data_IF_958415861082
#
_entry.id   IF_958415861082
#
_cell.length_a   1.000
_cell.length_b   1.000
_cell.length_c   1.000
_cell.angle_alpha   90.00
_cell.angle_beta   90.00
_cell.angle_gamma   90.00
#
_symmetry.space_group_name_H-M   'P 1'
#
loop_
_entity.id
_entity.type
_entity.pdbx_description
1 polymer ?
#
# COMPACT_ATOMS: atom_id res chain seq x y z
N UNK A 1 -6.41 43.14 -28.00
CA UNK A 1 -5.87 42.13 -28.80
C UNK A 1 -5.34 41.05 -27.46
N UNK A 2 -5.42 39.71 -27.82
CA UNK A 2 -5.24 38.89 -26.88
C UNK A 2 -3.48 38.74 -27.30
N UNK A 3 -2.91 38.85 -25.72
CA UNK A 3 -1.44 38.73 -26.11
C UNK A 3 -1.45 37.45 -25.88
N UNK A 4 -0.22 36.33 -27.08
CA UNK A 4 -0.64 35.00 -26.43
C UNK A 4 0.55 35.21 -25.37
N UNK A 5 0.69 33.99 -24.66
CA UNK A 5 1.47 33.78 -23.21
C UNK A 5 1.82 32.18 -23.97
N UNK A 6 3.23 31.83 -23.31
CA UNK A 6 3.67 31.17 -23.75
C UNK A 6 4.99 30.52 -22.34
N UNK A 7 4.71 29.23 -21.41
CA UNK A 7 5.43 29.08 -20.60
C UNK A 7 6.15 27.96 -21.19
N UNK A 8 8.03 27.89 -21.00
CA UNK A 8 8.74 27.27 -20.52
C UNK A 8 9.88 26.61 -19.44
N UNK A 9 9.72 25.67 -19.79
CA UNK A 9 10.60 24.67 -18.80
C UNK A 9 11.73 25.00 -18.86
N UNK A 10 12.83 25.79 -17.96
CA UNK A 10 14.18 25.20 -18.46
C UNK A 10 14.87 24.23 -17.17
N UNK A 11 15.68 23.64 -17.93
CA UNK A 11 16.72 22.37 -16.93
C UNK A 11 17.78 22.88 -15.69
N UNK A 12 17.59 23.87 -15.40
CA UNK A 12 18.78 24.54 -14.59
C UNK A 12 18.27 26.42 -14.24
N UNK A 13 18.36 26.64 -13.41
CA UNK A 13 18.06 28.13 -12.85
C UNK A 13 19.24 29.00 -13.95
N UNK A 14 18.71 29.71 -14.66
CA UNK A 14 19.32 30.61 -14.76
C UNK A 14 19.57 31.70 -14.30
N UNK A 15 21.23 32.40 -14.70
CA UNK A 15 21.37 33.54 -14.48
C UNK A 15 20.64 34.69 -14.74
N UNK A 16 21.21 36.01 -14.26
CA UNK A 16 19.69 37.23 -14.84
C UNK A 16 20.51 37.49 -16.59
N UNK A 17 21.77 36.98 -16.95
CA UNK A 17 22.05 37.20 -18.38
C UNK A 17 21.73 36.82 -19.09
N UNK A 18 21.71 35.36 -19.11
CA UNK A 18 20.99 34.14 -19.46
C UNK A 18 19.80 33.86 -19.20
N UNK A 19 18.67 34.72 -18.25
CA UNK A 19 17.34 34.90 -18.61
C UNK A 19 16.76 35.91 -20.13
N UNK A 20 17.79 36.88 -19.66
CA UNK A 20 17.56 38.38 -20.79
C UNK A 20 17.82 37.75 -22.23
N UNK A 21 18.51 36.89 -22.44
CA UNK A 21 19.46 36.44 -23.51
C UNK A 21 17.94 35.60 -24.50
N UNK A 22 17.60 34.73 -22.89
CA UNK A 22 16.43 33.58 -23.68
C UNK A 22 15.32 34.75 -24.11
N UNK A 23 14.92 35.30 -23.22
CA UNK A 23 13.67 36.24 -22.99
C UNK A 23 13.55 36.99 -24.35
N UNK A 24 14.80 37.26 -24.99
CA UNK A 24 15.44 38.27 -26.36
C UNK A 24 14.94 37.19 -27.53
N UNK A 25 15.60 36.39 -27.31
CA UNK A 25 15.18 35.24 -28.37
C UNK A 25 13.96 34.64 -28.82
N UNK A 26 13.51 34.67 -27.64
CA UNK A 26 11.85 33.80 -27.56
C UNK A 26 10.56 35.13 -28.01
N UNK A 27 10.84 36.43 -27.86
CA UNK A 27 9.98 37.30 -28.45
C UNK A 27 10.56 37.47 -29.47
N UNK A 28 11.46 37.97 -30.24
CA UNK A 28 11.89 37.57 -31.79
C UNK A 28 10.94 36.48 -32.52
N UNK A 29 11.22 35.14 -32.02
CA UNK A 29 10.27 33.63 -32.60
C UNK A 29 9.15 33.88 -32.39
N UNK A 30 8.61 34.34 -31.06
CA UNK A 30 6.81 34.60 -30.81
C UNK A 30 6.28 35.74 -30.81
N UNK A 31 6.96 36.99 -31.16
CA UNK A 31 6.27 38.29 -31.39
C UNK A 31 6.91 38.95 -30.40
N UNK A 32 7.51 40.21 -30.20
CA UNK A 32 8.18 41.11 -29.34
C UNK A 32 6.85 41.57 -28.28
N UNK A 33 5.76 41.32 -28.72
CA UNK A 33 4.59 41.44 -27.71
C UNK A 33 3.90 40.20 -26.68
N UNK A 34 4.88 39.47 -26.74
CA UNK A 34 4.50 38.04 -26.56
C UNK A 34 5.02 38.02 -24.43
N UNK A 35 3.87 37.09 -24.19
CA UNK A 35 3.99 37.00 -23.22
C UNK A 35 5.24 35.62 -22.32
N UNK A 36 6.18 35.84 -21.85
CA UNK A 36 7.03 34.09 -22.04
C UNK A 36 7.30 34.23 -20.28
N UNK A 37 7.02 32.98 -19.69
CA UNK A 37 7.27 32.65 -18.57
C UNK A 37 7.84 31.78 -18.57
N UNK A 38 9.21 32.33 -17.88
CA UNK A 38 10.27 30.88 -17.54
C UNK A 38 10.35 30.02 -16.36
N UNK A 39 9.71 29.07 -16.33
CA UNK A 39 9.51 27.78 -14.89
C UNK A 39 11.29 27.76 -14.81
N UNK A 40 11.95 27.98 -13.64
CA UNK A 40 12.98 27.48 -13.20
C UNK A 40 12.54 26.21 -11.98
N UNK A 41 13.73 25.05 -12.08
CA UNK A 41 13.60 24.41 -11.19
C UNK A 41 13.69 24.77 -9.66
N UNK A 42 13.02 24.11 -8.72
CA UNK A 42 13.08 24.65 -7.42
C UNK A 42 14.80 24.31 -6.88
N UNK A 43 15.51 25.28 -6.29
CA UNK A 43 16.32 24.64 -5.36
C UNK A 43 15.96 24.14 -4.23
N UNK A 44 16.00 22.88 -4.32
CA UNK A 44 15.57 21.64 -2.98
C UNK A 44 16.96 22.52 -1.57
N UNK A 45 16.60 23.30 -0.71
CA UNK A 45 17.34 23.77 0.11
C UNK A 45 17.64 23.19 0.95
N UNK A 46 18.27 22.40 1.56
CA UNK A 46 19.43 21.60 2.50
C UNK A 46 18.21 21.81 3.85
N UNK A 47 18.00 20.27 4.35
CA UNK A 47 16.68 20.10 5.02
C UNK A 47 17.34 20.42 6.66
N UNK A 48 17.75 21.22 7.40
CA UNK A 48 18.02 21.38 8.69
C UNK A 48 17.41 20.23 9.84
N UNK A 49 17.31 18.92 9.24
CA UNK A 49 17.37 18.00 10.57
C UNK A 49 19.30 17.40 10.35
N UNK A 50 19.62 17.70 11.35
CA UNK A 50 21.12 17.17 11.55
C UNK A 50 21.11 15.19 11.17
N UNK A 51 21.11 15.18 9.74
CA UNK A 51 21.76 13.82 9.48
C UNK A 51 22.06 14.33 8.37
N UNK A 52 22.94 13.75 8.18
CA UNK A 52 23.77 13.24 6.61
C UNK A 52 23.40 12.51 6.29
N UNK A 53 22.65 12.72 4.77
CA UNK A 53 22.39 11.86 3.97
C UNK A 53 23.39 11.75 2.89
N UNK A 54 23.97 10.20 2.92
CA UNK A 54 25.02 10.48 1.90
C UNK A 54 24.05 10.50 0.37
N UNK A 55 25.09 11.32 -0.46
CA UNK A 55 24.90 12.00 -1.71
C UNK A 55 24.59 10.57 -2.22
N UNK A 56 23.43 10.36 -3.56
CA UNK A 56 22.91 9.88 -4.79
C UNK A 56 23.10 10.49 -5.78
N UNK A 57 23.77 9.77 -6.57
CA UNK A 57 24.42 10.47 -8.14
C UNK A 57 23.26 11.05 -8.74
N UNK A 58 23.41 12.42 -8.96
CA UNK A 58 22.49 13.01 -10.29
C UNK A 58 22.35 12.73 -11.34
N UNK A 59 21.90 11.38 -11.62
CA UNK A 59 20.97 11.54 -13.00
C UNK A 59 19.58 10.47 -12.57
N UNK A 60 18.17 10.81 -12.79
CA UNK A 60 17.05 10.51 -13.33
C UNK A 60 16.51 11.50 -12.27
N UNK A 61 15.95 12.59 -13.08
CA UNK A 61 14.65 13.76 -13.37
C UNK A 61 13.54 13.35 -14.05
N UNK A 62 12.73 12.49 -13.70
CA UNK A 62 11.73 12.64 -14.27
C UNK A 62 10.06 11.47 -13.39
N UNK A 63 9.64 12.54 -13.26
CA UNK A 63 7.97 12.78 -12.96
C UNK A 63 7.58 11.69 -12.00
N UNK A 64 6.60 11.99 -11.08
CA UNK A 64 5.97 10.86 -10.45
C UNK A 64 4.43 10.91 -11.10
N UNK A 65 4.06 9.88 -11.06
CA UNK A 65 2.87 9.16 -12.40
C UNK A 65 1.95 9.26 -10.79
N UNK A 66 1.12 9.56 -10.50
CA UNK A 66 -0.24 9.16 -9.57
C UNK A 66 -1.12 10.39 -10.60
N UNK A 67 -1.63 10.78 -11.51
CA UNK A 67 -2.86 11.44 -11.94
C UNK A 67 -4.16 10.24 -12.76
N UNK A 68 -4.76 10.09 -11.58
CA UNK A 68 -5.86 9.06 -11.67
C UNK A 68 -7.32 10.06 -11.24
N UNK A 69 -7.28 10.90 -12.71
CA UNK A 69 -8.89 11.49 -12.60
C UNK A 69 -9.49 10.45 -13.90
N UNK A 70 -10.61 9.74 -13.33
CA UNK A 70 -11.40 9.29 -13.96
C UNK A 70 -12.52 9.81 -14.07
N UNK A 71 -13.48 10.52 -14.85
CA UNK A 71 -14.56 10.81 -14.78
C UNK A 71 -15.37 10.28 -15.63
N UNK A 72 -16.51 9.24 -15.11
CA UNK A 72 -17.49 8.33 -15.90
C UNK A 72 -18.59 8.95 -15.35
N UNK A 73 -19.42 9.35 -16.45
CA UNK A 73 -21.17 9.33 -16.07
C UNK A 73 -21.76 10.21 -15.36
N UNK A 74 -20.92 11.64 -15.04
CA UNK A 74 -21.82 12.64 -14.64
C UNK A 74 -22.40 12.13 -12.68
N UNK A 75 -22.05 11.04 -12.61
CA UNK A 75 -22.05 10.91 -11.04
C UNK A 75 -20.80 10.24 -10.71
N UNK A 76 -20.64 11.33 -9.42
CA UNK A 76 -18.87 10.96 -8.77
C UNK A 76 -18.90 9.25 -8.84
N UNK A 77 -18.56 8.64 -9.40
CA UNK A 77 -18.13 7.49 -9.21
C UNK A 77 -16.70 7.37 -8.16
N UNK A 78 -17.00 6.50 -7.10
CA UNK A 78 -16.00 6.16 -6.37
C UNK A 78 -14.36 6.09 -7.34
N UNK A 79 -13.29 6.68 -6.69
CA UNK A 79 -12.18 6.47 -8.01
C UNK A 79 -11.50 5.37 -6.96
N UNK A 80 -11.99 5.00 -5.80
CA UNK A 80 -11.57 3.84 -5.29
C UNK A 80 -12.02 3.09 -4.55
N UNK A 81 -12.43 1.78 -4.27
CA UNK A 81 -13.73 1.27 -3.59
C UNK A 81 -13.33 0.97 -2.22
N UNK A 82 -14.24 0.44 -1.83
CA UNK A 82 -14.08 -0.32 -0.33
C UNK A 82 -13.23 -1.22 0.22
N UNK A 83 -12.52 -1.94 -0.94
CA UNK A 83 -11.55 -2.96 -0.92
C UNK A 83 -10.25 -1.80 -0.44
N UNK A 84 -10.09 -0.88 -1.27
CA UNK A 84 -8.73 -0.03 -1.11
C UNK A 84 -8.90 0.86 0.11
N UNK A 85 -7.28 0.80 1.03
CA UNK A 85 -7.24 1.69 1.90
C UNK A 85 -6.21 2.75 1.02
N UNK A 86 -6.82 3.87 0.96
CA UNK A 86 -6.07 5.36 0.74
C UNK A 86 -5.77 6.40 1.52
N UNK A 87 -4.90 7.02 1.79
CA UNK A 87 -4.99 7.60 2.89
C UNK A 87 -3.03 8.73 2.27
N UNK A 88 -2.92 10.04 2.69
CA UNK A 88 -2.17 10.50 2.56
C UNK A 88 -0.63 10.51 3.30
N UNK A 89 0.68 10.65 2.29
CA UNK A 89 1.77 9.83 3.13
C UNK A 89 1.94 10.74 4.54
N UNK A 90 1.57 12.33 4.73
CA UNK A 90 1.74 12.44 5.91
C UNK A 90 0.80 11.94 7.18
N UNK A 91 0.22 11.05 6.69
CA UNK A 91 -0.69 10.58 7.38
C UNK A 91 0.14 9.04 8.34
N UNK A 92 0.67 8.20 7.26
CA UNK A 92 1.20 7.31 7.42
C UNK A 92 2.70 7.28 8.50
N UNK A 93 2.55 8.96 8.27
CA UNK A 93 4.12 8.97 9.26
C UNK A 93 3.28 9.33 11.01
N UNK A 94 2.44 9.94 10.83
CA UNK A 94 1.42 10.45 12.37
C UNK A 94 1.35 8.73 12.76
N UNK A 95 0.98 8.16 11.87
CA UNK A 95 -0.20 6.66 12.28
C UNK A 95 1.01 6.14 13.07
N UNK A 96 2.44 6.41 13.04
CA UNK A 96 3.19 5.36 13.93
C UNK A 96 3.81 5.92 15.49
N UNK A 97 2.10 6.77 15.47
CA UNK A 97 2.47 6.97 17.18
C UNK A 97 1.31 5.83 17.83
N UNK A 98 1.08 5.59 16.71
CA UNK A 98 -0.63 4.28 17.27
C UNK A 98 0.19 3.33 17.47
N UNK A 99 -0.49 2.61 18.19
CA UNK A 99 -0.43 1.00 18.60
C UNK A 99 -1.16 0.19 17.16
N UNK A 100 -0.90 -1.17 17.41
CA UNK A 100 -1.19 -2.20 16.07
C UNK A 100 -2.85 -1.73 15.67
N UNK A 101 -3.85 -1.65 16.84
CA UNK A 101 -5.31 -2.06 16.90
C UNK A 101 -5.59 -0.65 16.55
N UNK A 102 -5.41 0.09 16.71
CA UNK A 102 -5.37 1.76 16.71
C UNK A 102 -5.01 2.06 15.33
N UNK A 103 -4.07 1.85 14.80
CA UNK A 103 -3.61 2.10 13.27
C UNK A 103 -4.64 1.19 12.67
N UNK A 104 -5.31 -0.28 12.95
CA UNK A 104 -5.84 -0.87 12.00
C UNK A 104 -7.14 -0.31 12.11
N UNK A 105 -7.74 0.51 13.22
CA UNK A 105 -8.81 1.26 13.35
C UNK A 105 -9.28 2.22 12.06
N UNK A 106 -8.07 3.18 11.86
CA UNK A 106 -8.16 4.17 11.32
C UNK A 106 -7.83 3.72 9.88
N UNK A 107 -7.34 2.50 9.77
CA UNK A 107 -7.24 2.10 7.99
C UNK A 107 -8.29 1.51 7.83
N UNK A 108 -9.03 0.83 8.76
CA UNK A 108 -10.86 0.57 8.52
C UNK A 108 -11.40 1.58 8.59
N UNK A 109 -11.37 2.70 9.05
CA UNK A 109 -12.52 3.59 8.55
C UNK A 109 -12.12 4.77 7.46
N UNK A 110 -11.05 4.68 6.67
CA UNK A 110 -10.57 5.32 5.54
C UNK A 110 -11.83 5.07 4.42
N UNK A 111 -12.13 3.84 3.84
CA UNK A 111 -13.23 3.79 3.06
C UNK A 111 -14.38 4.36 3.60
N UNK A 112 -14.60 3.88 4.99
CA UNK A 112 -16.38 4.94 5.49
C UNK A 112 -16.27 6.38 5.47
N UNK A 113 -15.02 6.76 5.67
CA UNK A 113 -14.46 8.32 5.40
C UNK A 113 -15.45 9.05 4.35
N UNK A 114 -14.23 8.55 3.67
CA UNK A 114 -14.57 8.68 2.10
C UNK A 114 -15.90 8.42 1.16
N UNK A 115 -16.54 7.58 1.67
CA UNK A 115 -17.81 7.21 1.09
C UNK A 115 -18.56 7.99 1.90
N UNK A 116 -18.51 8.08 2.93
CA UNK A 116 -19.80 9.33 3.93
C UNK A 116 -19.20 10.77 3.35
N UNK A 117 -18.04 11.68 2.72
CA UNK A 117 -17.83 12.68 2.76
C UNK A 117 -18.34 13.09 1.33
N UNK A 118 -18.16 11.97 0.04
CA UNK A 118 -19.09 12.20 -1.21
C UNK A 118 -20.03 11.64 -1.49
N UNK A 119 -20.63 12.06 -0.28
CA UNK A 119 -22.48 11.99 0.15
C UNK A 119 -22.50 13.44 0.81
N UNK A 120 -22.03 13.56 2.22
CA UNK A 120 -21.95 14.58 2.71
C UNK A 120 -21.03 15.26 3.26
N UNK A 121 -20.09 16.28 2.43
CA UNK A 121 -18.99 17.19 2.82
C UNK A 121 -18.50 17.82 4.16
N UNK A 122 -20.08 17.44 4.91
CA UNK A 122 -19.74 18.14 6.37
C UNK A 122 -19.80 16.46 7.34
N UNK A 123 -19.83 15.24 6.44
CA UNK A 123 -19.40 14.49 7.60
C UNK A 123 -18.45 14.30 8.55
N UNK A 124 -18.32 14.26 9.91
CA UNK A 124 -17.30 14.64 10.39
C UNK A 124 -17.73 13.08 11.61
N UNK A 125 -18.74 12.44 11.98
CA UNK A 125 -18.66 11.43 12.54
C UNK A 125 -18.97 10.15 12.07
N UNK A 126 -18.29 9.03 12.42
CA UNK A 126 -18.32 7.69 12.03
C UNK A 126 -18.38 6.77 12.81
N UNK A 127 -19.43 6.02 12.83
CA UNK A 127 -19.90 4.44 13.45
C UNK A 127 -19.40 3.43 13.06
N UNK A 128 -18.65 2.32 14.05
CA UNK A 128 -17.97 1.28 14.09
C UNK A 128 -17.93 0.27 14.91
N UNK A 129 -18.81 -0.83 14.00
CA UNK A 129 -19.21 -1.47 14.61
C UNK A 129 -18.35 -3.10 15.55
N UNK A 130 -17.92 -3.40 16.13
CA UNK A 130 -17.51 -4.10 17.15
C UNK A 130 -16.96 -5.73 16.70
N UNK A 131 -18.34 -5.87 16.09
CA UNK A 131 -18.55 -7.32 15.27
C UNK A 131 -17.49 -7.06 14.09
N UNK A 132 -18.04 -6.24 13.05
CA UNK A 132 -17.49 -6.19 12.09
C UNK A 132 -15.97 -5.91 12.06
N UNK A 133 -15.21 -5.23 12.64
CA UNK A 133 -14.00 -4.83 13.36
C UNK A 133 -12.77 -6.32 13.44
N UNK A 134 -13.71 -6.65 14.86
CA UNK A 134 -13.23 -8.17 14.98
C UNK A 134 -13.31 -9.37 14.26
N UNK A 135 -14.12 -9.41 13.43
CA UNK A 135 -14.06 -10.38 11.94
C UNK A 135 -13.14 -9.77 10.89
N UNK A 136 -12.72 -8.82 10.84
CA UNK A 136 -11.79 -8.35 10.25
C UNK A 136 -10.57 -8.49 10.74
N UNK A 137 -10.09 -7.85 11.75
CA UNK A 137 -8.89 -7.84 12.36
C UNK A 137 -8.48 -9.31 13.64
N UNK A 138 -9.40 -9.64 13.84
CA UNK A 138 -8.98 -10.39 15.51
C UNK A 138 -9.66 -12.01 15.02
N UNK A 139 -9.83 -12.50 14.29
CA UNK A 139 -10.52 -13.62 13.93
C UNK A 139 -10.32 -15.06 15.06
N UNK A 140 -10.33 -15.07 15.95
CA UNK A 140 -10.50 -16.21 16.91
C UNK A 140 -11.06 -15.25 18.21
N UNK A 141 -11.27 -14.05 18.62
CA UNK A 141 -11.83 -13.70 20.20
C UNK A 141 -12.56 -13.13 20.24
N UNK A 142 -13.20 -13.58 21.70
CA UNK A 142 -14.91 -12.85 21.75
C UNK A 142 -14.76 -11.56 22.47
N UNK A 143 -13.52 -11.00 22.61
CA UNK A 143 -12.99 -10.15 23.37
C UNK A 143 -13.27 -8.42 22.69
N UNK A 144 -13.62 -9.09 21.43
CA UNK A 144 -13.71 -7.64 20.18
C UNK A 144 -14.21 -6.06 21.11
N UNK A 145 -15.09 -6.82 21.71
CA UNK A 145 -15.76 -5.12 22.46
C UNK A 145 -14.78 -4.70 23.14
N UNK A 146 -14.60 -5.07 24.02
CA UNK A 146 -13.65 -4.40 24.95
C UNK A 146 -12.57 -3.50 24.43
N UNK A 147 -11.43 -4.17 23.16
CA UNK A 147 -10.67 -3.75 22.54
C UNK A 147 -11.21 -2.48 21.84
N UNK A 148 -11.93 -2.35 21.25
CA UNK A 148 -12.36 -0.98 20.80
C UNK A 148 -13.13 0.02 21.74
N UNK A 149 -13.34 -0.39 22.44
CA UNK A 149 -13.35 0.61 23.65
C UNK A 149 -12.35 1.28 24.27
N UNK A 150 -11.29 0.50 24.33
CA UNK A 150 -9.60 0.46 24.69
C UNK A 150 -9.12 1.84 23.84
N UNK A 151 -9.23 0.78 22.14
CA UNK A 151 -8.85 1.70 21.11
C UNK A 151 -9.31 3.36 21.41
N UNK A 152 -10.45 3.41 21.30
CA UNK A 152 -11.39 4.47 21.18
C UNK A 152 -11.19 5.17 22.70
N UNK A 153 -10.53 5.13 23.86
CA UNK A 153 -10.39 5.65 25.10
C UNK A 153 -8.83 6.37 24.79
N UNK A 154 -7.73 5.25 24.22
CA UNK A 154 -6.52 5.64 23.75
C UNK A 154 -6.48 6.27 22.54
N UNK A 155 -6.97 6.43 21.36
CA UNK A 155 -6.90 7.27 20.01
C UNK A 155 -7.25 8.82 20.57
N UNK A 156 -8.10 8.93 21.74
CA UNK A 156 -8.89 10.56 22.26
C UNK A 156 -7.69 11.38 22.85
N UNK A 157 -6.36 10.84 23.42
CA UNK A 157 -5.60 11.10 24.26
C UNK A 157 -4.07 11.28 23.07
N UNK A 158 -4.35 11.54 22.08
CA UNK A 158 -3.57 10.78 21.01
C UNK A 158 -3.28 12.13 20.01
N UNK A 159 -2.43 13.04 20.12
CA UNK A 159 -2.17 13.97 19.10
C UNK A 159 -0.82 13.95 17.77
N UNK A 160 -0.70 14.09 17.13
CA UNK A 160 0.48 14.28 16.30
C UNK A 160 1.08 15.73 16.15
N UNK A 161 1.96 16.03 15.28
CA UNK A 161 2.56 17.08 14.72
C UNK A 161 3.01 16.42 13.47
N UNK A 162 2.20 17.28 12.20
CA UNK A 162 2.95 17.68 11.23
C UNK A 162 3.44 19.03 10.57
N UNK A 163 4.20 18.86 9.23
CA UNK A 163 4.75 19.91 8.65
C UNK A 163 3.74 20.33 7.73
N UNK A 164 3.37 21.60 7.63
CA UNK A 164 2.51 22.16 6.49
C UNK A 164 2.82 23.32 5.94
N UNK A 165 1.94 23.99 4.91
CA UNK A 165 2.74 24.91 3.74
C UNK A 165 2.07 25.98 3.42
N UNK A 166 2.07 26.85 3.66
CA UNK A 166 1.38 28.47 3.75
C UNK A 166 1.24 28.36 1.99
N UNK A 167 0.24 28.99 1.86
CA UNK A 167 0.23 29.49 0.02
C UNK A 167 1.59 30.19 -0.38
N UNK A 168 2.60 31.15 0.49
CA UNK A 168 3.63 31.44 -0.44
C UNK A 168 5.14 30.49 0.50
N UNK A 169 5.04 28.90 0.21
CA UNK A 169 5.71 28.18 0.49
C UNK A 169 6.38 28.04 2.34
N UNK A 170 5.75 28.90 2.48
CA UNK A 170 6.53 29.16 4.34
C UNK A 170 6.02 27.83 4.73
N UNK A 171 7.13 26.98 5.26
CA UNK A 171 6.35 25.52 6.24
C UNK A 171 6.72 26.32 7.78
N UNK A 172 5.54 25.19 8.35
CA UNK A 172 4.97 25.64 9.70
C UNK A 172 4.55 24.44 10.06
N UNK A 173 4.51 24.07 11.53
CA UNK A 173 4.04 23.24 12.35
C UNK A 173 3.16 23.16 13.30
N UNK A 174 1.80 22.36 12.70
CA UNK A 174 0.73 22.24 13.03
C UNK A 174 0.49 21.00 13.77
N UNK A 175 -0.44 20.95 15.02
CA UNK A 175 -0.69 19.82 15.72
C UNK A 175 -2.17 19.77 15.66
N UNK A 176 -2.51 18.08 15.13
CA UNK A 176 -4.26 17.96 15.70
C UNK A 176 -4.54 16.49 16.36
N UNK A 177 -5.13 16.23 16.84
CA UNK A 177 -6.17 14.86 17.32
C UNK A 177 -6.42 14.11 16.69
N UNK A 178 -6.14 12.78 16.70
CA UNK A 178 -7.10 11.72 15.97
C UNK A 178 -8.42 12.31 15.86
N UNK A 179 -9.40 12.37 16.82
CA UNK A 179 -10.42 12.57 17.29
C UNK A 179 -10.55 13.60 17.75
N UNK A 180 -12.27 14.26 17.58
CA UNK A 180 -12.31 15.48 18.67
C UNK A 180 -13.30 14.65 19.36
N UNK A 181 -14.08 13.83 19.24
CA UNK A 181 -14.72 12.84 20.36
C UNK A 181 -14.87 11.77 20.27
N UNK A 182 -15.37 10.70 20.62
CA UNK A 182 -15.18 9.61 20.97
C UNK A 182 -16.24 8.85 21.58
N UNK A 183 -17.05 8.26 21.70
CA UNK A 183 -18.58 7.55 22.31
C UNK A 183 -18.72 5.95 22.39
N UNK A 184 -18.50 5.04 23.13
CA UNK A 184 -18.99 3.61 23.18
C UNK A 184 -20.16 3.78 23.68
N UNK A 185 -21.18 3.20 22.54
CA UNK A 185 -22.37 3.19 22.77
C UNK A 185 -22.87 1.61 23.46
N UNK A 186 -22.80 1.86 24.54
CA UNK A 186 -23.00 -0.03 25.59
C UNK A 186 -24.19 -0.53 25.08
N UNK A 187 -24.58 -1.63 25.01
CA UNK A 187 -25.17 -2.35 24.49
C UNK A 187 -25.47 -3.07 23.00
N UNK A 188 -25.03 -1.57 22.26
CA UNK A 188 -25.22 -1.50 20.81
C UNK A 188 -23.96 -2.13 20.04
N UNK A 189 -22.96 -2.40 21.26
CA UNK A 189 -21.43 -2.85 20.41
C UNK A 189 -21.12 -2.12 19.57
N UNK A 190 -20.96 -1.05 19.71
CA UNK A 190 -20.49 0.30 18.59
C UNK A 190 -20.03 1.15 19.03
N UNK A 191 -18.80 1.83 18.34
CA UNK A 191 -17.99 3.01 19.25
C UNK A 191 -19.09 4.39 17.59
N UNK A 192 -18.62 5.54 18.04
CA UNK A 192 -18.94 6.60 17.00
C UNK A 192 -17.57 7.36 17.25
N UNK A 193 -16.74 8.00 16.40
CA UNK A 193 -15.63 8.44 16.07
C UNK A 193 -15.92 9.92 15.34
N UNK A 194 -15.71 10.97 16.06
CA UNK A 194 -15.60 12.24 15.26
C UNK A 194 -14.15 12.32 14.91
N UNK A 195 -13.73 12.51 13.88
CA UNK A 195 -12.68 13.16 13.20
C UNK A 195 -12.43 14.55 13.04
N UNK A 196 -10.92 15.31 13.03
CA UNK A 196 -10.82 16.46 13.43
C UNK A 196 -10.86 16.67 11.42
N UNK A 197 -10.77 17.98 11.23
CA UNK A 197 -10.71 18.44 10.25
C UNK A 197 -9.90 18.17 9.14
N UNK A 198 -8.30 18.06 9.93
CA UNK A 198 -6.83 17.78 9.34
C UNK A 198 -6.78 16.24 9.01
N UNK A 199 -7.89 15.47 9.87
CA UNK A 199 -7.50 13.67 9.53
C UNK A 199 -8.32 13.70 8.77
N UNK A 200 -9.59 13.88 8.98
CA UNK A 200 -10.94 14.57 7.82
C UNK A 200 -9.84 14.25 5.95
N UNK A 201 -9.85 15.58 5.69
CA UNK A 201 -8.55 15.91 4.97
C UNK A 201 -7.71 15.29 4.68
N UNK A 202 -6.60 14.49 5.38
CA UNK A 202 -5.92 13.13 5.25
C UNK A 202 -5.98 11.95 4.65
N UNK A 203 -7.51 11.89 4.47
CA UNK A 203 -8.36 10.71 4.39
C UNK A 203 -9.45 10.81 2.95
N UNK A 204 -9.50 12.10 2.61
CA UNK A 204 -10.12 12.40 1.26
C UNK A 204 -9.79 12.73 0.08
N UNK A 205 -8.71 14.27 1.03
CA UNK A 205 -7.81 15.29 -0.44
C UNK A 205 -6.68 14.34 -0.86
N UNK A 206 -6.85 14.03 -2.27
CA UNK A 206 -5.73 13.58 -3.11
C UNK A 206 -5.05 13.43 -4.10
N UNK A 207 -4.44 14.48 -3.86
CA UNK A 207 -3.71 15.04 -5.20
C UNK A 207 -2.02 15.67 -5.16
N UNK A 208 -1.60 16.42 -6.06
CA UNK A 208 -0.39 16.62 -5.94
C UNK A 208 0.63 17.24 -5.00
N UNK A 209 -0.08 18.38 -4.01
CA UNK A 209 -0.08 18.96 -3.11
C UNK A 209 -0.23 18.57 -1.84
N UNK A 210 -1.08 17.15 -2.25
CA UNK A 210 -1.36 15.82 -1.20
C UNK A 210 -1.28 14.56 -1.54
N UNK A 211 0.38 14.56 -1.55
CA UNK A 211 0.80 13.04 -1.49
C UNK A 211 0.37 11.65 -0.90
N UNK A 212 -0.12 10.38 -1.90
CA UNK A 212 -1.01 9.65 -0.93
C UNK A 212 -0.31 8.28 -1.26
N UNK A 213 -0.92 7.39 -0.60
CA UNK A 213 -1.31 5.87 -0.88
C UNK A 213 -1.88 5.26 -1.12
N UNK A 214 -1.83 3.96 -2.16
CA UNK A 214 -2.86 2.99 -1.82
C UNK A 214 -2.90 1.71 -1.96
N UNK A 215 -3.25 0.45 -1.54
CA UNK A 215 -3.57 -0.53 -1.50
C UNK A 215 -4.37 -1.21 -0.55
N UNK A 216 -4.53 -2.45 -1.37
CA UNK A 216 -6.10 -3.52 -0.95
C UNK A 216 -5.72 -3.90 0.23
N UNK A 217 -7.21 -3.92 0.95
CA UNK A 217 -7.33 -3.78 2.26
C UNK A 217 -6.82 -5.36 2.73
N UNK A 218 -7.03 -6.13 1.98
CA UNK A 218 -6.62 -7.97 2.23
C UNK A 218 -4.88 -7.71 2.60
N UNK A 219 -4.35 -7.31 2.08
CA UNK A 219 -2.76 -6.85 1.98
C UNK A 219 -2.84 -6.66 3.55
N UNK A 220 -3.30 -6.03 4.19
CA UNK A 220 -2.72 -6.00 5.58
C UNK A 220 -3.22 -6.39 6.97
N UNK A 221 -4.15 -7.07 5.93
CA UNK A 221 -5.40 -7.43 7.44
C UNK A 221 -4.66 -9.22 8.77
N UNK A 222 -3.63 -9.37 8.03
CA UNK A 222 -2.70 -10.45 8.51
C UNK A 222 -1.65 -10.02 8.77
N UNK A 223 -1.12 -8.94 8.94
CA UNK A 223 0.21 -8.51 8.98
C UNK A 223 0.25 -8.18 10.45
N UNK A 224 1.04 -8.56 10.99
CA UNK A 224 1.24 -7.92 12.79
C UNK A 224 2.21 -6.41 12.56
N UNK A 225 2.49 -6.30 13.69
CA UNK A 225 2.77 -4.67 13.67
C UNK A 225 3.89 -4.25 12.80
N UNK A 226 5.14 -4.96 13.12
CA UNK A 226 6.48 -4.58 11.97
C UNK A 226 6.17 -4.60 10.51
N UNK A 227 5.51 -5.70 10.47
CA UNK A 227 5.54 -6.15 8.88
C UNK A 227 4.46 -4.88 8.61
N UNK A 228 3.21 -4.91 8.73
CA UNK A 228 2.41 -3.69 8.75
C UNK A 228 2.92 -2.22 8.64
N UNK A 229 4.56 -1.69 9.64
CA UNK A 229 5.05 -0.97 9.63
C UNK A 229 5.80 -0.17 8.32
N UNK A 230 6.67 -1.44 8.11
CA UNK A 230 7.46 -2.31 6.74
C UNK A 230 6.45 -2.05 5.31
N UNK A 231 5.61 -2.14 5.35
CA UNK A 231 4.51 -2.99 4.27
C UNK A 231 4.16 -1.38 4.11
N UNK A 232 3.85 -0.55 4.63
CA UNK A 232 2.83 1.19 4.23
C UNK A 232 4.95 1.76 3.88
N UNK A 233 5.27 1.54 4.99
CA UNK A 233 6.91 2.47 4.17
C UNK A 233 7.78 1.97 2.85
N UNK A 234 7.07 1.01 2.45
CA UNK A 234 8.13 0.31 0.88
C UNK A 234 6.81 1.09 0.41
N UNK A 235 5.24 0.92 0.56
CA UNK A 235 4.40 0.92 -0.26
C UNK A 235 4.05 2.46 -0.77
N UNK A 236 4.19 3.42 0.56
CA UNK A 236 4.76 5.14 -0.04
C UNK A 236 5.59 5.15 -1.19
N UNK A 237 6.80 3.98 -1.47
CA UNK A 237 7.42 4.46 -2.25
C UNK A 237 7.49 3.35 -3.69
N UNK A 238 6.66 2.96 -4.13
CA UNK A 238 6.29 2.35 -5.07
C UNK A 238 6.50 2.95 -6.32
N UNK A 239 6.26 4.34 -6.27
CA UNK A 239 6.48 5.11 -7.40
C UNK A 239 7.82 5.60 -7.80
N UNK A 240 8.71 5.10 -7.32
CA UNK A 240 10.73 4.89 -7.54
C UNK A 240 10.51 4.12 -8.36
N UNK A 241 11.32 4.68 -9.35
CA UNK A 241 11.80 3.71 -10.90
C UNK A 241 12.32 2.53 -10.47
N UNK A 242 13.80 2.95 -9.69
CA UNK A 242 14.57 2.35 -9.22
C UNK A 242 14.19 1.34 -8.30
N UNK A 243 13.02 1.08 -7.63
CA UNK A 243 12.01 0.55 -6.75
C UNK A 243 12.86 0.37 -5.30
N UNK A 244 13.79 0.93 -5.41
CA UNK A 244 14.70 0.90 -4.22
C UNK A 244 14.78 2.60 -3.17
N UNK A 245 15.07 2.21 -1.82
CA UNK A 245 15.25 3.36 -1.31
C UNK A 245 15.95 3.31 0.35
N UNK A 246 16.90 3.98 0.47
CA UNK A 246 17.68 4.50 1.43
C UNK A 246 17.25 4.65 2.71
N UNK A 247 17.16 4.30 4.06
CA UNK A 247 16.42 4.63 5.28
C UNK A 247 17.89 5.20 6.00
N UNK A 248 18.37 6.08 7.41
CA UNK A 248 19.44 5.96 7.84
C UNK A 248 18.55 4.84 9.27
N UNK A 249 19.65 4.42 9.90
CA UNK A 249 19.18 3.20 11.31
C UNK A 249 18.16 3.87 11.99
N UNK A 250 19.30 5.32 11.92
CA UNK A 250 18.10 6.38 13.20
C UNK A 250 16.54 6.51 12.86
N UNK A 251 16.18 6.50 11.61
CA UNK A 251 14.83 6.90 11.09
C UNK A 251 14.08 5.67 11.36
N UNK A 252 15.01 4.38 11.34
CA UNK A 252 13.86 2.85 11.11
C UNK A 252 13.53 2.75 12.71
N UNK A 253 14.25 3.25 13.65
CA UNK A 253 14.53 2.41 14.72
C UNK A 253 13.35 3.78 15.12
N UNK A 254 13.17 4.74 14.89
CA UNK A 254 11.97 5.88 15.41
C UNK A 254 10.80 5.34 15.21
N UNK A 255 10.40 5.28 13.30
CA UNK A 255 9.55 4.49 12.74
C UNK A 255 8.82 3.25 12.58
N UNK A 256 9.61 2.48 13.89
CA UNK A 256 9.30 0.81 14.29
C UNK A 256 9.46 0.98 15.99
N UNK A 257 9.25 1.77 16.26
CA UNK A 257 9.11 2.42 17.82
C UNK A 257 10.25 1.17 18.47
N UNK A 258 11.59 1.30 18.15
CA UNK A 258 12.76 0.38 18.34
C UNK A 258 13.99 1.76 18.94
N UNK A 259 13.92 2.81 19.37
CA UNK A 259 14.72 3.34 19.91
C UNK A 259 15.49 3.15 21.21
N UNK A 260 14.34 2.44 21.96
CA UNK A 260 15.19 1.92 23.12
C UNK A 260 15.26 0.28 23.21
N UNK A 261 14.37 -0.64 22.53
CA UNK A 261 14.44 -1.82 21.58
C UNK A 261 15.58 -2.33 20.92
N UNK A 262 16.35 -3.79 21.23
CA UNK A 262 17.15 -4.16 20.08
C UNK A 262 18.48 -3.15 19.57
N UNK A 263 18.87 -3.06 21.07
CA UNK A 263 19.93 -1.96 20.49
C UNK A 263 21.40 -2.14 19.71
N UNK A 264 21.35 -3.45 18.98
CA UNK A 264 22.39 -3.58 18.61
C UNK A 264 21.79 -3.65 16.79
N UNK A 265 22.64 -3.04 16.20
CA UNK A 265 21.95 -3.59 14.68
C UNK A 265 21.62 -4.71 14.12
N UNK A 266 22.44 -5.72 14.92
CA UNK A 266 21.47 -7.00 14.42
C UNK A 266 20.59 -7.99 14.99
N UNK A 267 20.27 -7.39 16.17
CA UNK A 267 19.13 -7.51 16.71
C UNK A 267 18.12 -6.95 16.29
N UNK A 268 18.11 -5.76 15.45
CA UNK A 268 17.34 -4.79 14.99
C UNK A 268 16.88 -5.70 13.56
N UNK A 269 17.82 -5.72 12.90
CA UNK A 269 17.86 -6.69 11.58
C UNK A 269 16.85 -8.26 12.12
N UNK A 270 17.02 -8.74 12.79
CA UNK A 270 16.82 -10.46 13.09
C UNK A 270 15.45 -10.53 14.07
N UNK A 271 15.12 -9.11 15.15
CA UNK A 271 13.48 -8.94 15.30
C UNK A 271 12.97 -8.54 14.77
N UNK A 272 13.13 -7.43 13.85
CA UNK A 272 12.18 -6.52 13.49
C UNK A 272 11.95 -6.35 12.07
N UNK A 273 13.22 -6.41 11.03
CA UNK A 273 13.23 -6.64 9.86
C UNK A 273 13.03 -7.77 8.93
N UNK A 274 14.01 -8.62 9.31
CA UNK A 274 13.77 -10.30 8.57
C UNK A 274 12.46 -10.61 8.88
N UNK A 275 11.53 -10.36 10.47
CA UNK A 275 10.69 -11.09 10.35
C UNK A 275 9.47 -10.35 9.48
N UNK A 276 9.13 -9.28 9.51
CA UNK A 276 8.63 -7.92 8.63
C UNK A 276 8.63 -8.43 7.23
N UNK A 277 9.74 -8.75 6.80
CA UNK A 277 10.12 -9.31 5.49
C UNK A 277 9.71 -10.30 5.27
N UNK A 278 9.83 -11.60 6.00
CA UNK A 278 9.34 -12.81 5.81
C UNK A 278 7.34 -12.43 5.74
N UNK A 279 7.08 -11.67 6.57
CA UNK A 279 5.68 -11.77 6.64
C UNK A 279 5.04 -10.91 5.49
N UNK A 280 5.64 -9.85 4.71
CA UNK A 280 4.93 -9.38 3.59
C UNK A 280 5.09 -10.28 2.45
N UNK A 281 6.15 -10.45 2.71
CA UNK A 281 6.24 -11.80 1.28
C UNK A 281 5.53 -12.99 1.56
N UNK A 282 4.51 -13.68 2.62
CA UNK A 282 3.86 -13.86 2.32
C UNK A 282 2.47 -14.03 2.33
N UNK A 283 2.18 -12.74 3.14
CA UNK A 283 0.84 -12.57 3.04
C UNK A 283 0.04 -10.98 1.89
N UNK A 284 1.41 -10.90 1.15
CA UNK A 284 1.06 -9.67 0.03
C UNK A 284 1.69 -10.36 -1.17
N UNK A 285 1.74 -9.50 -2.12
CA UNK A 285 2.43 -9.90 -3.66
C UNK A 285 3.81 -8.47 -3.58
N UNK A 286 3.90 -8.24 -2.62
CA UNK A 286 5.30 -7.63 -2.27
C UNK A 286 6.56 -8.60 -2.07
N UNK A 287 7.51 -8.22 -2.97
CA UNK A 287 8.91 -9.02 -2.51
C UNK A 287 10.07 -7.28 -2.17
N UNK A 288 10.34 -7.66 -0.77
CA UNK A 288 11.59 -6.71 -0.11
C UNK A 288 12.85 -7.27 0.56
N UNK A 289 13.37 -6.89 -0.45
CA UNK A 289 14.46 -7.34 0.66
C UNK A 289 15.36 -5.82 1.39
N UNK A 290 16.79 -6.10 1.83
CA UNK A 290 17.36 -5.12 2.23
C UNK A 290 19.23 -5.61 1.81
N UNK A 291 19.75 -4.66 1.45
CA UNK A 291 20.97 -4.23 1.86
C UNK A 291 21.36 -2.98 3.08
N UNK A 292 22.84 -2.93 3.29
CA UNK A 292 23.35 -1.99 4.02
C UNK A 292 24.51 -1.01 3.74
N UNK A 293 24.43 -0.27 3.89
CA UNK A 293 25.28 0.77 3.52
C UNK A 293 26.45 1.08 4.92
N UNK A 294 27.57 1.28 4.73
CA UNK A 294 28.56 1.68 6.32
C UNK A 294 29.39 2.54 5.98
N UNK A 295 29.42 3.12 6.94
CA UNK A 295 30.57 4.36 7.43
C UNK A 295 31.53 3.73 8.25
N UNK A 296 32.64 3.48 7.65
CA UNK A 296 33.87 2.27 8.40
C UNK A 296 33.40 1.24 8.73
N UNK A 297 32.80 1.03 10.15
CA UNK A 297 32.56 -0.08 10.76
C UNK A 297 30.93 -0.27 11.07
N UNK A 298 30.63 1.39 10.80
CA UNK A 298 29.28 1.56 11.57
C UNK A 298 28.38 1.30 10.62
N UNK A 299 26.92 1.21 10.76
CA UNK A 299 25.70 1.09 9.50
C UNK A 299 25.57 1.77 9.46
N UNK A 300 25.53 2.48 8.97
CA UNK A 300 24.88 4.16 8.60
C UNK A 300 22.80 3.73 8.39
N UNK A 301 23.24 3.04 7.21
CA UNK A 301 21.73 3.26 6.19
C UNK A 301 20.99 1.55 6.03
N UNK A 302 20.01 1.55 5.93
CA UNK A 302 19.59 0.00 5.34
C UNK A 302 18.71 0.35 3.95
N UNK A 303 19.08 0.08 2.68
CA UNK A 303 18.82 0.35 0.93
C UNK A 303 17.52 -1.17 1.57
N UNK A 304 16.13 -0.45 1.34
CA UNK A 304 15.75 -1.73 0.78
C UNK A 304 15.16 -1.63 -1.26
N UNK A 305 14.96 -2.82 -1.48
CA UNK A 305 14.40 -3.08 -2.48
C UNK A 305 13.27 -3.68 -2.77
N UNK A 306 12.51 -3.64 -3.70
CA UNK A 306 11.16 -4.18 -3.52
C UNK A 306 10.79 -4.31 -4.76
N UNK A 307 9.55 -5.30 -5.01
CA UNK A 307 9.01 -5.75 -6.17
C UNK A 307 7.70 -5.83 -6.30
N UNK A 308 6.91 -5.76 -7.29
CA UNK A 308 5.47 -6.03 -7.13
C UNK A 308 5.28 -7.40 -7.85
N UNK A 309 5.24 -8.43 -7.18
CA UNK A 309 4.90 -9.63 -7.80
C UNK A 309 3.24 -9.57 -8.52
N UNK A 310 2.41 -8.87 -8.14
CA UNK A 310 0.63 -8.89 -8.62
C UNK A 310 0.99 -8.85 -10.06
N UNK A 311 1.81 -8.96 -11.17
CA UNK A 311 2.01 -8.78 -12.73
C UNK A 311 2.13 -9.91 -12.48
N UNK A 312 2.96 -10.74 -11.88
CA UNK A 312 3.50 -12.31 -11.85
C UNK A 312 2.00 -13.13 -11.70
N UNK A 313 1.95 -12.73 -10.81
CA UNK A 313 0.45 -13.51 -10.09
C UNK A 313 -0.65 -13.70 -11.39
N UNK A 314 -0.53 -12.58 -11.90
CA UNK A 314 -1.90 -12.16 -12.73
C UNK A 314 -1.46 -13.10 -14.31
N UNK A 315 -0.60 -13.53 -14.68
CA UNK A 315 0.09 -13.96 -15.56
C UNK A 315 0.13 -15.59 -15.39
N UNK A 316 0.52 -15.50 -14.17
CA UNK A 316 0.24 -17.36 -13.63
C UNK A 316 -1.08 -17.47 -13.15
N UNK A 317 -1.59 -17.04 -12.91
CA UNK A 317 -3.19 -17.11 -12.86
C UNK A 317 -3.69 -17.26 -14.56
N UNK A 318 -3.84 -16.84 -15.37
CA UNK A 318 -3.86 -16.98 -16.93
C UNK A 318 -3.41 -18.42 -17.09
N UNK A 319 -2.01 -18.30 -17.27
CA UNK A 319 -1.55 -19.85 -17.73
C UNK A 319 -2.31 -21.13 -17.10
N UNK A 320 -2.34 -20.70 -15.57
CA UNK A 320 -3.65 -22.16 -14.90
C UNK A 320 -4.85 -21.62 -15.24
N UNK A 321 -5.71 -20.24 -15.30
CA UNK A 321 -7.22 -20.80 -16.40
C UNK A 321 -7.00 -21.06 -17.67
N UNK A 322 -5.54 -21.11 -18.40
CA UNK A 322 -5.47 -21.63 -19.80
C UNK A 322 -5.14 -23.44 -19.82
N UNK A 323 -4.84 -23.69 -18.28
CA UNK A 323 -4.39 -25.07 -18.38
C UNK A 323 -5.80 -26.09 -18.58
N UNK A 324 -6.33 -26.73 -19.24
CA UNK A 324 -7.18 -27.94 -19.35
C UNK A 324 -7.76 -28.12 -18.40
N UNK A 325 -8.81 -27.91 -17.93
CA UNK A 325 -9.95 -28.39 -16.66
C UNK A 325 -10.50 -29.49 -17.10
N UNK A 326 -10.80 -30.87 -16.55
CA UNK A 326 -11.87 -31.79 -17.00
C UNK A 326 -13.42 -30.98 -17.06
N UNK A 327 -14.13 -31.04 -17.74
CA UNK A 327 -15.26 -31.20 -17.67
C UNK A 327 -15.99 -32.17 -16.73
N UNK A 328 -17.36 -31.91 -16.26
CA UNK A 328 -17.96 -32.89 -14.86
C UNK A 328 -17.70 -34.29 -15.48
N UNK A 329 -18.16 -34.12 -16.78
CA UNK A 329 -18.62 -36.12 -17.69
C UNK A 329 -16.95 -36.65 -17.95
N UNK A 330 -16.05 -35.72 -18.02
CA UNK A 330 -14.11 -36.22 -17.40
C UNK A 330 -13.97 -36.62 -16.33
N UNK A 331 -14.37 -35.30 -16.15
CA UNK A 331 -14.08 -35.73 -14.08
C UNK A 331 -15.00 -37.56 -13.68
N UNK A 332 -15.88 -37.06 -13.72
CA UNK A 332 -16.52 -38.72 -13.72
C UNK A 332 -15.97 -39.69 -14.53
N UNK A 333 -15.40 -39.83 -15.33
CA UNK A 333 -14.81 -41.06 -16.44
C UNK A 333 -13.21 -41.38 -15.88
N UNK A 334 -12.82 -40.37 -14.84
CA UNK A 334 -11.29 -41.10 -14.34
C UNK A 334 -11.47 -40.73 -13.18
N UNK A 335 -12.27 -40.24 -12.24
CA UNK A 335 -11.98 -39.86 -10.79
C UNK A 335 -12.09 -41.72 -10.31
N UNK A 336 -12.93 -42.88 -10.44
CA UNK A 336 -12.66 -44.01 -10.27
C UNK A 336 -12.18 -44.91 -10.75
N UNK A 337 -11.20 -44.25 -11.89
CA UNK A 337 -9.65 -44.99 -12.18
C UNK A 337 -8.81 -44.71 -11.10
N UNK A 338 -8.41 -42.83 -11.19
CA UNK A 338 -7.96 -42.41 -10.16
C UNK A 338 -8.07 -43.09 -9.28
N UNK A 339 -8.67 -43.57 -7.85
CA UNK A 339 -9.28 -44.65 -7.19
C UNK A 339 -8.09 -45.74 -6.92
N UNK A 340 -8.61 -46.44 -7.70
CA UNK A 340 -6.90 -47.51 -7.57
C UNK A 340 -5.40 -47.10 -7.72
N UNK A 341 -5.30 -45.38 -7.90
CA UNK A 341 -3.70 -45.33 -7.85
C UNK A 341 -3.61 -45.12 -6.19
N UNK A 342 -2.87 -45.91 -5.20
CA UNK A 342 -2.23 -46.14 -4.07
C UNK A 342 -1.72 -44.76 -4.24
N UNK A 343 -0.90 -44.69 -4.90
CA UNK A 343 -0.10 -43.86 -4.36
C UNK A 343 -0.61 -41.93 -4.48
N UNK A 344 -1.67 -42.20 -5.16
CA UNK A 344 -3.01 -40.84 -5.06
C UNK A 344 -4.13 -40.96 -3.77
N UNK A 345 -4.18 -41.88 -3.27
CA UNK A 345 -5.10 -42.31 -2.59
C UNK A 345 -4.30 -42.10 -1.25
N UNK A 346 -3.19 -42.82 -0.76
CA UNK A 346 -2.64 -43.02 0.84
C UNK A 346 -2.23 -42.02 1.27
N UNK A 347 -1.95 -40.48 0.39
CA UNK A 347 -1.72 -39.28 1.04
C UNK A 347 -2.83 -38.58 0.78
N UNK A 348 -3.78 -38.57 0.85
CA UNK A 348 -5.38 -38.12 1.11
C UNK A 348 -5.74 -38.49 2.60
N UNK A 349 -6.04 -37.26 3.21
CA UNK A 349 -6.76 -37.04 4.58
C UNK A 349 -8.41 -37.06 4.49
N UNK A 350 -8.73 -38.51 3.85
CA UNK A 350 -9.24 -39.32 4.08
C UNK A 350 -10.02 -40.55 4.46
N UNK A 351 -11.38 -40.73 4.89
CA UNK A 351 -11.59 -42.14 5.62
C UNK A 351 -12.11 -43.03 5.15
N UNK A 352 -12.76 -42.82 3.89
CA UNK A 352 -13.46 -43.69 2.90
C UNK A 352 -13.11 -43.71 1.18
N UNK A 353 -12.95 -44.32 0.58
CA UNK A 353 -13.03 -44.08 -0.82
C UNK A 353 -13.91 -43.62 -1.50
N UNK A 354 -15.38 -43.43 -0.78
CA UNK A 354 -16.08 -42.10 -1.58
C UNK A 354 -16.06 -40.83 -1.00
N UNK A 355 -15.05 -40.31 -0.24
CA UNK A 355 -15.02 -38.96 0.17
C UNK A 355 -13.70 -38.47 -0.80
N UNK A 356 -12.47 -39.81 -0.74
CA UNK A 356 -11.18 -39.36 -2.23
C UNK A 356 -11.82 -39.32 -2.82
N UNK A 357 -13.03 -40.00 -3.60
CA UNK A 357 -13.58 -39.97 -4.99
C UNK A 357 -13.77 -38.58 -5.21
N UNK A 358 -14.79 -38.13 -4.04
CA UNK A 358 -15.33 -36.79 -4.33
C UNK A 358 -14.27 -35.26 -4.50
N UNK A 359 -13.38 -36.09 -3.68
CA UNK A 359 -12.35 -34.41 -3.83
C UNK A 359 -11.39 -34.80 -5.20
N UNK A 360 -11.06 -36.28 -5.81
CA UNK A 360 -10.70 -36.07 -6.87
C UNK A 360 -11.52 -35.65 -7.78
N UNK A 361 -12.47 -36.10 -8.22
CA UNK A 361 -13.60 -35.76 -9.28
C UNK A 361 -14.01 -33.92 -9.51
N UNK A 362 -13.66 -33.29 -7.90
CA UNK A 362 -13.85 -31.63 -7.37
C UNK A 362 -12.27 -31.47 -8.12
N UNK A 363 -11.04 -31.90 -7.92
CA UNK A 363 -9.81 -31.58 -7.92
C UNK A 363 -9.57 -31.69 -9.56
N UNK A 364 -10.47 -32.37 -10.44
CA UNK A 364 -9.99 -32.64 -11.93
C UNK A 364 -10.68 -31.55 -12.65
N UNK A 365 -11.62 -31.11 -12.04
CA UNK A 365 -12.21 -29.63 -12.87
C UNK A 365 -11.37 -28.38 -12.33
N UNK A 366 -10.82 -28.49 -11.60
CA UNK A 366 -9.90 -27.40 -10.99
C UNK A 366 -8.52 -27.14 -11.78
N UNK A 367 -8.00 -25.60 -12.59
CA UNK A 367 -7.02 -25.81 -13.38
C UNK A 367 -5.67 -25.87 -12.03
N UNK A 368 -5.69 -25.50 -11.37
CA UNK A 368 -4.85 -25.70 -10.42
C UNK A 368 -4.19 -26.78 -10.03
N UNK A 369 -4.89 -28.11 -9.90
CA UNK A 369 -4.87 -28.82 -9.55
C UNK A 369 -4.84 -30.45 -10.65
N UNK A 370 -4.75 -29.93 -12.00
CA UNK A 370 -4.35 -30.59 -13.20
C UNK A 370 -3.33 -31.29 -13.24
N UNK A 371 -2.06 -30.58 -13.28
CA UNK A 371 -1.11 -31.00 -13.43
C UNK A 371 -0.36 -32.32 -12.51
N UNK A 372 -1.38 -32.28 -11.03
CA UNK A 372 -1.12 -33.44 -10.03
C UNK A 372 -1.56 -34.79 -10.79
N UNK A 373 -2.55 -34.54 -11.46
CA UNK A 373 -3.59 -35.69 -11.90
C UNK A 373 -3.10 -35.91 -13.18
N UNK A 374 -2.55 -35.17 -13.96
CA UNK A 374 -2.10 -35.34 -15.33
C UNK A 374 -1.37 -36.79 -15.39
N UNK A 375 -0.13 -37.14 -14.68
CA UNK A 375 0.55 -38.37 -15.08
C UNK A 375 -0.32 -39.89 -14.97
N UNK A 376 -1.38 -39.62 -14.17
CA UNK A 376 -2.58 -40.73 -14.24
C UNK A 376 -3.20 -40.73 -15.25
N UNK A 377 -4.22 -39.84 -15.33
CA UNK A 377 -4.69 -39.29 -16.54
C UNK A 377 -4.03 -39.72 -17.56
N UNK A 378 -2.92 -40.05 -18.28
CA UNK A 378 -2.15 -40.14 -19.47
C UNK A 378 -2.21 -41.68 -19.14
N UNK A 379 -1.92 -42.38 -17.95
CA UNK A 379 -2.06 -43.91 -17.93
C UNK A 379 -3.22 -44.74 -17.79
N UNK A 380 -4.39 -43.76 -17.90
CA UNK A 380 -5.79 -44.22 -17.60
C UNK A 380 -6.36 -43.90 -19.18
N UNK A 381 -5.21 -43.64 -19.94
CA UNK A 381 -6.02 -43.12 -21.92
C UNK A 381 -6.68 -41.65 -21.93
N UNK A 382 -6.52 -40.64 -21.13
CA UNK A 382 -6.57 -39.33 -21.32
C UNK A 382 -5.45 -39.06 -22.71
N UNK A 383 -6.04 -38.31 -23.29
CA UNK A 383 -5.38 -37.85 -24.86
C UNK A 383 -5.52 -36.43 -24.78
N UNK A 384 -4.90 -35.36 -24.65
CA UNK A 384 -5.02 -33.91 -24.47
C UNK A 384 -5.38 -33.73 -26.50
N UNK A 385 -6.63 -32.96 -26.29
CA UNK A 385 -6.60 -32.29 -27.63
C UNK A 385 -6.06 -31.28 -28.25
N UNK A 386 -4.90 -31.72 -29.18
CA UNK A 386 -3.91 -30.96 -29.90
C UNK A 386 -4.91 -29.64 -30.57
N UNK A 387 -5.57 -28.66 -29.78
CA UNK A 387 -5.90 -27.49 -30.08
C UNK A 387 -5.17 -26.74 -31.19
N UNK A 388 -5.09 -27.49 -32.57
CA UNK A 388 -4.71 -26.64 -34.03
C UNK A 388 -4.63 -25.09 -33.51
#
# INVERSE_FOLDING_TARGET
>A
MKHKEYAFDVERKLTNDERLEFLHYMKGVHGADAIIRINEPLEVPDFGFKYEVAHIDKDEDKKPHNEDKSLSNGKLGYIYGDHMIVMQNRLLHAITNLDTNERRLIMYITHLVRNAIDIDENQRTFTVKATDFAKEYNKSNPTGYKTLEKIADSLLKKAFWFWDFQADNTKYKRGTSWVAECAYISGQGKIELTLTDSVTEMLTVFNRSNPFTKYERQSIVNLGTYGLMLFELISSNLYLKGKQKAYTVKYLREKFDCEDKYKSISDFKQYVLKPAIKEIKLQTTLDVSFTQNKSGREITEIVFAFKDRAAKNKEIAKIEKKSPCLNQAQANLFDFKLLAEHALVGDMPVKTNEEAKRIINRELQMPEHYKKYLPYLIKYGYAESKKS
#
